data_IF_703268597695
#
_entry.id   IF_703268597695
#
_cell.length_a   1.000
_cell.length_b   1.000
_cell.length_c   1.000
_cell.angle_alpha   90.00
_cell.angle_beta   90.00
_cell.angle_gamma   90.00
#
_symmetry.space_group_name_H-M   'P 1'
#
loop_
_entity.id
_entity.type
_entity.pdbx_description
1 polymer ?
#
# COMPACT_ATOMS: atom_id res chain seq x y z
N UNK A 1 50.73 -38.40 -51.77
CA UNK A 1 48.80 -38.79 -51.01
C UNK A 1 49.28 -38.12 -49.34
N UNK A 2 48.47 -37.02 -49.63
CA UNK A 2 48.39 -36.36 -48.05
C UNK A 2 48.46 -34.86 -48.53
N UNK A 3 47.37 -33.75 -49.11
CA UNK A 3 46.87 -32.91 -48.65
C UNK A 3 45.86 -32.49 -48.97
N UNK A 4 44.58 -32.62 -47.91
CA UNK A 4 43.48 -32.31 -48.46
C UNK A 4 42.81 -32.47 -46.54
N UNK A 5 43.17 -32.35 -45.73
CA UNK A 5 42.84 -32.54 -44.51
C UNK A 5 42.55 -30.97 -43.95
N UNK A 6 43.09 -29.73 -44.26
CA UNK A 6 43.01 -28.58 -43.16
C UNK A 6 42.10 -27.54 -43.86
N UNK A 7 41.74 -27.34 -45.20
CA UNK A 7 40.85 -26.25 -45.84
C UNK A 7 39.59 -26.36 -45.27
N UNK A 8 39.09 -27.57 -45.17
CA UNK A 8 37.32 -27.60 -44.49
C UNK A 8 37.26 -27.59 -42.93
N UNK A 9 38.19 -27.17 -42.15
CA UNK A 9 38.36 -27.17 -40.64
C UNK A 9 38.33 -25.21 -40.63
N UNK A 10 38.77 -24.72 -41.14
CA UNK A 10 39.07 -22.88 -41.61
C UNK A 10 37.18 -22.75 -41.92
N UNK A 11 36.70 -23.17 -42.98
CA UNK A 11 35.74 -22.94 -43.81
C UNK A 11 34.50 -22.83 -42.46
N UNK A 12 34.62 -24.14 -41.87
CA UNK A 12 33.29 -24.11 -40.98
C UNK A 12 33.53 -23.09 -39.52
N UNK A 13 34.65 -23.19 -39.02
CA UNK A 13 34.72 -22.05 -38.11
C UNK A 13 34.96 -20.59 -38.28
N UNK A 14 34.48 -20.35 -40.05
CA UNK A 14 34.12 -19.30 -40.42
C UNK A 14 32.49 -18.89 -40.29
N UNK A 15 32.00 -19.90 -40.70
CA UNK A 15 30.89 -19.96 -40.41
C UNK A 15 29.61 -19.85 -39.43
N UNK A 16 30.52 -20.75 -38.43
CA UNK A 16 30.28 -20.81 -36.93
C UNK A 16 30.55 -19.21 -36.33
N UNK A 17 31.85 -18.25 -36.86
CA UNK A 17 31.59 -17.05 -36.08
C UNK A 17 30.71 -15.79 -36.75
N UNK A 18 30.53 -16.01 -38.00
CA UNK A 18 29.50 -15.21 -38.97
C UNK A 18 27.98 -15.62 -38.05
N UNK A 19 27.47 -16.63 -38.22
CA UNK A 19 26.81 -17.08 -37.29
C UNK A 19 26.14 -16.47 -35.96
N UNK A 20 27.33 -16.49 -34.89
CA UNK A 20 27.39 -16.04 -34.06
C UNK A 20 27.13 -14.63 -33.92
N UNK A 21 28.03 -14.38 -34.97
CA UNK A 21 27.92 -12.54 -34.97
C UNK A 21 26.77 -12.03 -35.90
N UNK A 22 25.87 -12.69 -36.73
CA UNK A 22 24.62 -12.27 -36.76
C UNK A 22 23.79 -12.33 -35.45
N UNK A 23 23.67 -13.53 -34.72
CA UNK A 23 23.13 -13.61 -33.97
C UNK A 23 22.77 -12.54 -33.03
N UNK A 24 24.12 -12.36 -32.57
CA UNK A 24 24.72 -11.21 -31.29
C UNK A 24 24.32 -9.60 -32.09
N UNK A 25 24.60 -9.13 -33.51
CA UNK A 25 24.00 -8.35 -34.07
C UNK A 25 22.24 -8.15 -34.38
N UNK A 26 21.32 -9.74 -34.47
CA UNK A 26 20.16 -9.74 -34.55
C UNK A 26 19.48 -9.27 -32.80
N UNK A 27 20.21 -9.89 -31.66
CA UNK A 27 20.04 -9.71 -30.46
C UNK A 27 20.38 -8.06 -29.99
N UNK A 28 21.19 -7.82 -30.55
CA UNK A 28 21.25 -6.34 -30.34
C UNK A 28 20.71 -5.17 -30.95
N UNK A 29 20.27 -5.44 -32.11
CA UNK A 29 19.19 -4.96 -33.21
C UNK A 29 17.76 -5.10 -32.24
N UNK A 30 17.12 -6.00 -31.73
CA UNK A 30 15.98 -6.23 -31.07
C UNK A 30 16.48 -5.33 -29.24
N UNK A 31 17.11 -5.28 -29.26
CA UNK A 31 17.48 -4.39 -27.69
C UNK A 31 17.70 -3.29 -28.21
N UNK A 32 18.30 -2.94 -28.93
CA UNK A 32 18.12 -1.12 -29.54
C UNK A 32 16.65 -1.31 -30.21
N UNK A 33 16.06 -1.83 -31.08
CA UNK A 33 14.72 -1.02 -31.81
C UNK A 33 13.37 -1.69 -29.56
N UNK A 34 14.20 -2.03 -29.00
CA UNK A 34 13.26 -2.27 -27.81
C UNK A 34 13.43 -0.52 -27.35
N UNK A 35 14.66 -0.58 -26.93
CA UNK A 35 15.13 1.38 -26.42
C UNK A 35 14.22 2.07 -27.27
N UNK A 36 14.17 2.14 -28.34
CA UNK A 36 13.76 2.88 -29.53
C UNK A 36 12.00 3.04 -29.33
N UNK A 37 11.26 1.90 -28.96
CA UNK A 37 10.44 2.33 -28.59
C UNK A 37 9.60 3.27 -27.40
N UNK A 38 10.84 3.13 -26.25
CA UNK A 38 10.69 4.37 -25.32
C UNK A 38 11.35 5.35 -25.71
N UNK A 39 10.99 6.40 -26.26
CA UNK A 39 11.19 7.80 -26.73
C UNK A 39 10.41 8.74 -24.83
N UNK A 40 11.63 8.21 -24.10
CA UNK A 40 11.56 9.11 -22.49
C UNK A 40 12.35 10.17 -22.91
N UNK A 41 11.69 11.64 -22.41
CA UNK A 41 12.69 12.59 -22.44
C UNK A 41 13.87 12.51 -21.94
N UNK A 42 15.05 12.29 -22.45
CA UNK A 42 16.53 11.71 -21.83
C UNK A 42 16.65 12.93 -20.94
N UNK A 43 16.74 12.39 -19.57
CA UNK A 43 17.71 12.73 -18.52
C UNK A 43 18.75 11.81 -18.65
N UNK A 44 19.77 12.36 -18.95
CA UNK A 44 21.08 11.70 -18.88
C UNK A 44 21.65 10.37 -17.67
N UNK A 45 20.39 11.04 -16.06
CA UNK A 45 20.41 10.06 -15.11
C UNK A 45 19.50 9.33 -14.82
N UNK A 46 18.30 9.22 -15.38
CA UNK A 46 16.42 8.40 -15.38
C UNK A 46 17.11 7.06 -15.63
N UNK A 47 17.49 5.96 -14.78
CA UNK A 47 17.18 4.82 -14.84
C UNK A 47 15.39 4.27 -14.98
N UNK A 48 15.23 3.11 -15.89
CA UNK A 48 14.20 2.70 -16.44
C UNK A 48 14.38 1.43 -16.31
N UNK A 49 13.21 0.85 -15.74
CA UNK A 49 12.89 -0.50 -15.65
C UNK A 49 11.53 -0.93 -16.17
N UNK A 50 11.29 -1.79 -17.07
CA UNK A 50 10.17 -2.11 -17.38
C UNK A 50 9.90 -3.59 -17.81
N UNK A 51 8.89 -4.57 -17.29
CA UNK A 51 8.66 -5.84 -17.32
C UNK A 51 6.70 -5.78 -17.83
N UNK A 52 6.42 -6.02 -19.47
CA UNK A 52 5.07 -6.36 -19.84
C UNK A 52 5.29 -7.85 -20.08
N UNK A 53 4.20 -8.53 -18.80
CA UNK A 53 4.37 -9.84 -19.29
C UNK A 53 2.79 -10.55 -20.13
N UNK A 54 2.96 -11.27 -20.29
CA UNK A 54 1.77 -12.17 -21.06
C UNK A 54 1.49 -13.19 -19.66
N UNK A 55 0.44 -13.33 -19.17
CA UNK A 55 0.03 -14.31 -18.46
C UNK A 55 -0.78 -15.50 -18.95
N UNK A 56 -0.87 -15.46 -20.02
CA UNK A 56 -1.39 -17.18 -20.37
C UNK A 56 -0.02 -17.92 -20.95
N UNK A 57 0.80 -16.88 -21.08
CA UNK A 57 2.24 -17.64 -21.81
C UNK A 57 3.39 -17.58 -20.57
N UNK A 58 3.14 -16.71 -20.13
CA UNK A 58 3.96 -16.61 -19.23
C UNK A 58 5.51 -15.49 -19.95
N UNK A 59 5.25 -15.27 -21.53
CA UNK A 59 6.47 -14.43 -21.86
C UNK A 59 6.45 -12.80 -21.65
N UNK A 60 7.47 -12.64 -21.69
CA UNK A 60 7.92 -10.86 -21.22
C UNK A 60 7.86 -10.44 -23.00
N UNK A 61 6.76 -9.92 -23.23
CA UNK A 61 6.66 -8.94 -24.48
C UNK A 61 7.55 -7.71 -24.53
N UNK A 62 8.20 -7.50 -22.93
CA UNK A 62 9.17 -5.70 -23.04
C UNK A 62 9.60 -6.65 -21.74
N UNK A 63 10.78 -6.79 -22.03
CA UNK A 63 11.96 -6.45 -20.61
C UNK A 63 13.23 -5.69 -20.54
N UNK A 64 13.08 -4.49 -19.72
CA UNK A 64 14.04 -3.42 -19.86
C UNK A 64 14.63 -3.62 -18.23
N UNK A 65 15.72 -3.88 -18.09
CA UNK A 65 16.68 -3.87 -16.65
C UNK A 65 15.83 -4.41 -15.83
N UNK A 66 15.14 -5.59 -15.96
CA UNK A 66 14.02 -6.11 -15.33
C UNK A 66 14.94 -6.58 -13.40
N UNK A 67 15.61 -7.14 -13.88
CA UNK A 67 16.61 -7.65 -12.44
C UNK A 67 17.51 -6.12 -11.68
N UNK A 68 16.92 -4.48 -12.24
CA UNK A 68 17.53 -3.38 -11.64
C UNK A 68 16.94 -3.48 -10.26
N UNK A 69 16.95 -3.29 -9.25
CA UNK A 69 16.71 -2.54 -7.71
C UNK A 69 16.65 -1.74 -7.85
N UNK A 70 15.37 -1.12 -7.59
CA UNK A 70 14.75 0.28 -8.10
C UNK A 70 13.87 1.00 -6.66
N UNK A 71 13.84 1.82 -6.62
CA UNK A 71 12.86 2.63 -5.74
C UNK A 71 11.25 2.33 -6.04
N UNK A 72 10.66 2.25 -5.22
CA UNK A 72 9.20 1.37 -5.71
C UNK A 72 8.17 2.79 -6.00
N UNK A 73 8.54 3.60 -4.58
CA UNK A 73 7.41 4.45 -4.29
C UNK A 73 6.06 3.82 -3.91
N UNK A 74 4.85 4.40 -3.76
CA UNK A 74 3.83 4.09 -3.41
C UNK A 74 3.36 2.26 -4.36
N UNK A 75 3.91 1.88 -5.44
CA UNK A 75 3.26 0.91 -6.09
C UNK A 75 3.83 -0.80 -4.92
N UNK A 76 4.62 -0.13 -3.80
CA UNK A 76 5.23 -1.06 -2.70
C UNK A 76 3.42 -1.48 -2.45
N UNK A 77 2.21 -0.70 -2.35
CA UNK A 77 0.81 -1.21 -1.64
C UNK A 77 0.57 -2.38 -2.39
N UNK A 78 1.22 -2.29 -3.64
CA UNK A 78 0.78 -3.71 -4.08
C UNK A 78 1.72 -5.31 -3.89
N UNK A 79 2.69 -5.22 -2.88
CA UNK A 79 3.43 -5.86 -2.01
C UNK A 79 2.55 -6.15 -1.02
N UNK A 80 2.16 -5.11 0.09
CA UNK A 80 1.13 -5.08 0.80
C UNK A 80 -0.10 -5.56 1.07
N UNK A 81 -0.73 -5.16 -0.15
CA UNK A 81 -1.90 -6.07 -0.03
C UNK A 81 -1.26 -7.81 -0.83
N UNK A 82 -0.95 -8.15 -1.38
CA UNK A 82 -0.84 -9.22 -1.88
C UNK A 82 -0.24 -9.87 -0.26
N UNK A 83 0.15 -9.44 0.49
CA UNK A 83 0.50 -10.26 1.67
C UNK A 83 -0.69 -10.10 2.65
N UNK A 84 -1.66 -9.51 2.60
CA UNK A 84 -2.70 -9.36 3.70
C UNK A 84 -3.64 -10.23 2.96
N UNK A 85 -3.51 -10.57 1.57
CA UNK A 85 -4.19 -11.38 0.87
C UNK A 85 -4.17 -13.11 0.66
N UNK A 86 -2.61 -12.84 0.96
CA UNK A 86 -1.78 -14.52 0.97
C UNK A 86 -1.98 -14.31 2.46
N UNK A 87 -1.98 -14.06 3.62
CA UNK A 87 -2.59 -14.07 4.80
C UNK A 87 -4.10 -14.19 5.01
N UNK A 88 -4.98 -14.24 4.09
CA UNK A 88 -6.63 -14.39 4.24
C UNK A 88 -7.01 -13.72 5.07
N UNK A 89 -6.68 -12.07 5.32
CA UNK A 89 -6.75 -10.98 6.53
C UNK A 89 -8.39 -10.61 5.61
N UNK A 90 -8.75 -10.34 4.53
CA UNK A 90 -9.20 -9.49 3.61
C UNK A 90 -10.63 -9.28 4.24
N UNK A 91 -11.35 -9.77 4.55
CA UNK A 91 -12.41 -10.38 4.99
C UNK A 91 -12.80 -9.96 6.62
N UNK A 92 -11.18 -10.00 7.36
CA UNK A 92 -11.70 -9.24 8.85
C UNK A 92 -11.80 -7.54 8.40
N UNK A 93 -11.74 -7.46 10.22
CA UNK A 93 -12.26 -5.83 10.35
C UNK A 93 -11.06 -4.94 11.51
N UNK A 94 -11.16 -4.43 11.57
CA UNK A 94 -10.99 -3.41 13.41
C UNK A 94 -12.04 -3.69 13.86
N UNK A 95 -11.47 -3.72 15.30
CA UNK A 95 -12.32 -4.05 16.13
C UNK A 95 -11.77 -2.47 16.96
N UNK A 96 -12.48 -2.14 17.59
CA UNK A 96 -11.54 -0.91 18.42
C UNK A 96 -13.13 -1.07 19.80
N UNK A 97 -12.54 -2.10 20.84
CA UNK A 97 -13.43 -1.97 22.06
C UNK A 97 -13.31 -0.73 23.12
N UNK A 98 -14.45 -0.52 23.67
CA UNK A 98 -14.07 0.43 24.41
C UNK A 98 -14.83 -0.44 25.79
N UNK A 99 -14.17 -0.07 27.17
CA UNK A 99 -14.67 -0.28 28.17
C UNK A 99 -14.71 0.31 29.23
N UNK A 100 -15.17 0.27 30.40
CA UNK A 100 -15.16 0.73 31.27
C UNK A 100 -14.62 0.15 32.92
N UNK A 101 -13.55 0.87 33.40
CA UNK A 101 -12.92 0.10 34.82
C UNK A 101 -14.19 0.52 35.89
N UNK A 102 -14.47 -0.09 36.82
CA UNK A 102 -14.88 0.05 38.31
C UNK A 102 -16.39 0.08 38.69
N UNK A 103 -16.98 0.90 39.26
CA UNK A 103 -18.26 0.49 39.80
C UNK A 103 -19.17 1.59 39.23
N UNK A 104 -20.63 1.62 39.07
CA UNK A 104 -21.37 2.63 39.00
C UNK A 104 -22.27 2.91 40.03
N UNK A 105 -22.43 3.94 41.03
CA UNK A 105 -22.47 4.53 41.86
C UNK A 105 -24.44 4.24 41.65
N UNK A 106 -25.21 4.38 43.38
CA UNK A 106 -26.62 4.76 42.81
C UNK A 106 -27.10 6.38 42.06
N UNK A 107 -25.86 7.22 42.31
CA UNK A 107 -25.88 8.88 41.97
C UNK A 107 -25.22 8.85 40.43
N UNK A 108 -25.43 7.45 39.78
CA UNK A 108 -24.80 7.62 38.06
C UNK A 108 -23.83 8.09 37.64
N UNK A 109 -22.33 7.86 38.86
CA UNK A 109 -21.18 8.32 38.77
C UNK A 109 -20.85 6.81 38.67
N UNK A 110 -19.46 6.62 37.35
CA UNK A 110 -18.70 5.64 37.34
C UNK A 110 -17.30 6.27 37.85
N UNK A 111 -17.46 5.01 38.78
CA UNK A 111 -15.97 5.36 40.37
C UNK A 111 -14.79 4.54 39.50
N UNK A 112 -14.24 5.33 38.40
CA UNK A 112 -13.31 4.60 37.24
C UNK A 112 -12.81 5.15 35.99
N UNK A 113 -12.22 4.51 35.31
CA UNK A 113 -11.92 5.51 34.50
C UNK A 113 -12.98 4.56 32.56
N UNK A 114 -12.77 5.06 31.15
CA UNK A 114 -13.32 5.14 30.40
C UNK A 114 -11.97 4.75 29.29
N UNK A 115 -11.82 3.15 29.17
CA UNK A 115 -10.74 3.27 27.80
C UNK A 115 -11.19 2.73 26.79
N UNK A 116 -9.95 2.98 25.83
CA UNK A 116 -10.62 2.54 24.24
C UNK A 116 -9.39 2.06 23.86
N UNK A 117 -9.10 0.75 23.82
CA UNK A 117 -7.88 -0.06 22.93
C UNK A 117 -8.35 0.29 21.43
N UNK A 118 -6.97 0.92 21.51
CA UNK A 118 -5.94 1.09 20.47
C UNK A 118 -5.66 -0.03 19.69
N UNK A 119 -6.46 -0.35 18.40
CA UNK A 119 -5.59 -1.25 17.40
C UNK A 119 -5.18 -0.96 16.53
N UNK A 120 -5.05 0.27 15.87
CA UNK A 120 -4.16 0.64 14.36
C UNK A 120 -5.20 1.03 13.54
N UNK A 121 -6.81 0.85 13.74
CA UNK A 121 -7.27 1.53 12.94
C UNK A 121 -7.49 2.60 12.42
N UNK A 122 -7.28 2.60 10.92
CA UNK A 122 -7.04 3.63 10.14
C UNK A 122 -8.12 4.64 9.72
N UNK A 123 -9.03 3.90 10.14
CA UNK A 123 -10.63 4.31 9.42
C UNK A 123 -11.87 5.27 10.31
N UNK A 124 -11.36 5.70 11.60
CA UNK A 124 -12.18 6.11 12.73
C UNK A 124 -12.35 7.64 12.09
N UNK A 125 -13.40 8.13 12.36
CA UNK A 125 -14.05 9.54 11.37
C UNK A 125 -13.21 9.72 10.22
N UNK A 126 -12.75 8.55 9.66
CA UNK A 126 -12.26 9.14 7.88
C UNK A 126 -13.20 9.70 7.23
N UNK A 127 -12.92 10.51 6.25
CA UNK A 127 -13.34 11.03 4.98
C UNK A 127 -14.06 10.09 3.98
N UNK A 128 -12.78 9.19 4.18
CA UNK A 128 -13.40 8.06 3.24
C UNK A 128 -14.34 6.87 3.04
N UNK A 129 -14.44 6.69 4.60
CA UNK A 129 -16.00 5.66 5.34
C UNK A 129 -16.64 6.64 5.86
N UNK A 130 -17.28 7.58 5.46
CA UNK A 130 -18.74 8.65 6.26
C UNK A 130 -19.47 7.39 6.43
N UNK A 131 -19.93 6.31 6.22
CA UNK A 131 -20.89 5.43 7.14
C UNK A 131 -20.33 4.79 8.22
N UNK A 132 -19.03 4.74 8.65
CA UNK A 132 -18.80 4.09 9.73
C UNK A 132 -17.83 5.18 10.64
N UNK A 133 -18.90 6.48 10.37
CA UNK A 133 -18.52 7.08 11.25
C UNK A 133 -19.33 7.76 12.90
N UNK A 134 -19.34 8.10 14.00
CA UNK A 134 -20.11 8.70 14.92
C UNK A 134 -19.57 8.05 16.04
N UNK A 135 -18.10 7.42 16.06
CA UNK A 135 -17.87 6.49 17.32
C UNK A 135 -18.39 7.25 18.48
N UNK A 136 -17.48 8.68 18.69
CA UNK A 136 -17.99 9.87 19.98
C UNK A 136 -19.74 9.72 20.30
N UNK A 137 -20.25 9.53 19.72
CA UNK A 137 -21.81 9.74 19.92
C UNK A 137 -22.15 8.27 19.72
N UNK A 138 -21.63 7.09 19.47
CA UNK A 138 -21.92 5.35 19.84
C UNK A 138 -21.57 5.44 21.09
N UNK A 139 -20.63 5.95 21.61
CA UNK A 139 -20.03 5.59 23.53
C UNK A 139 -20.64 6.38 24.15
N UNK A 140 -20.68 7.67 23.35
CA UNK A 140 -21.94 8.67 24.94
C UNK A 140 -23.55 8.24 25.03
N UNK A 141 -23.65 7.35 23.76
CA UNK A 141 -24.93 7.01 23.48
C UNK A 141 -24.94 5.37 24.97
N UNK A 142 -24.22 4.86 24.28
CA UNK A 142 -23.95 3.22 25.48
C UNK A 142 -23.58 3.83 26.80
N UNK A 143 -22.99 4.71 27.52
CA UNK A 143 -22.78 4.89 28.46
C UNK A 143 -24.22 5.79 29.28
N UNK A 144 -24.96 6.19 28.50
CA UNK A 144 -26.19 7.30 28.99
C UNK A 144 -26.65 5.58 29.44
N UNK A 145 -27.06 4.34 28.52
CA UNK A 145 -27.92 3.41 28.26
C UNK A 145 -27.39 2.68 29.40
N UNK A 146 -26.18 2.86 30.09
CA UNK A 146 -25.54 1.79 31.42
C UNK A 146 -25.93 2.84 32.86
N UNK A 147 -26.75 4.07 32.19
CA UNK A 147 -26.89 4.83 33.43
C UNK A 147 -26.06 6.19 34.11
N UNK A 148 -25.04 5.84 33.07
CA UNK A 148 -23.55 7.09 33.84
C UNK A 148 -23.72 8.23 32.86
N UNK A 149 -23.79 9.09 34.36
CA UNK A 149 -24.10 10.58 34.22
C UNK A 149 -22.91 11.10 34.48
N UNK A 150 -21.62 10.59 35.28
CA UNK A 150 -20.28 11.21 35.37
C UNK A 150 -19.34 10.19 35.30
N UNK A 151 -18.23 10.72 34.56
CA UNK A 151 -16.91 9.38 34.89
C UNK A 151 -16.54 10.19 36.00
N UNK A 152 -15.53 9.71 36.84
CA UNK A 152 -14.73 10.16 38.13
C UNK A 152 -13.38 10.14 37.68
N UNK A 153 -13.02 9.42 37.03
CA UNK A 153 -11.52 9.07 36.44
C UNK A 153 -11.14 9.65 34.98
N UNK A 154 -10.32 9.11 33.96
CA UNK A 154 -9.98 9.74 32.69
C UNK A 154 -10.58 8.82 31.45
N UNK A 155 -10.40 9.67 30.43
CA UNK A 155 -10.61 8.52 29.13
C UNK A 155 -9.44 8.17 28.65
N UNK A 156 -8.81 7.21 28.81
CA UNK A 156 -7.32 6.12 28.02
C UNK A 156 -7.67 5.67 27.48
N UNK A 157 -6.62 6.29 26.61
CA UNK A 157 -6.00 4.97 24.84
C UNK A 157 -5.45 4.15 25.41
N UNK A 158 -5.76 2.80 25.56
CA UNK A 158 -5.03 2.06 26.07
C UNK A 158 -3.81 1.14 24.34
N UNK A 159 -2.90 1.38 24.36
CA UNK A 159 -2.10 1.17 23.03
C UNK A 159 -1.44 -0.33 23.53
N UNK A 160 -1.76 -0.84 24.64
CA UNK A 160 -1.13 -2.49 25.20
C UNK A 160 -0.79 -3.16 23.47
N UNK A 161 0.06 -4.03 23.24
CA UNK A 161 -0.10 -4.72 21.97
C UNK A 161 0.28 -3.51 20.84
N UNK A 162 0.51 -2.53 20.99
CA UNK A 162 1.01 -1.91 19.90
C UNK A 162 2.38 -0.75 20.21
N UNK A 163 3.07 -1.76 19.74
CA UNK A 163 5.03 -1.91 20.02
C UNK A 163 5.44 -0.50 19.78
N UNK A 164 5.18 -0.21 18.56
CA UNK A 164 5.94 1.18 18.13
C UNK A 164 4.92 2.02 17.31
N UNK A 165 4.55 3.57 17.40
CA UNK A 165 3.54 4.26 16.89
C UNK A 165 4.93 5.64 16.15
N UNK A 166 3.59 5.91 15.33
CA UNK A 166 4.07 7.18 14.55
C UNK A 166 4.81 7.43 13.24
N UNK A 167 5.02 8.57 12.74
CA UNK A 167 6.45 8.39 11.46
C UNK A 167 7.02 7.08 11.63
N UNK A 168 7.00 6.43 10.15
CA UNK A 168 8.29 5.66 10.05
C UNK A 168 9.60 6.22 10.02
N UNK A 169 10.64 5.50 10.67
CA UNK A 169 12.07 5.85 11.20
C UNK A 169 12.74 6.10 10.01
N UNK A 170 12.57 5.95 8.88
CA UNK A 170 13.07 6.01 7.50
C UNK A 170 12.18 7.16 6.48
N UNK A 171 11.62 8.08 7.08
CA UNK A 171 10.82 8.87 6.62
C UNK A 171 11.84 10.29 6.18
N UNK A 172 11.81 10.68 5.39
CA UNK A 172 12.00 12.01 5.31
C UNK A 172 11.44 13.22 6.38
N UNK A 173 12.23 14.21 6.45
CA UNK A 173 11.63 14.97 7.57
C UNK A 173 10.81 16.28 6.86
N UNK A 174 10.86 16.11 5.81
CA UNK A 174 9.72 16.86 4.81
C UNK A 174 8.62 16.63 4.87
N UNK A 175 8.19 15.32 4.68
CA UNK A 175 6.90 14.18 5.06
C UNK A 175 6.33 14.65 5.73
N UNK A 176 6.94 14.57 7.60
CA UNK A 176 6.26 14.30 8.43
C UNK A 176 5.40 15.26 8.93
N UNK A 177 5.66 16.28 7.99
CA UNK A 177 4.58 17.79 8.65
C UNK A 177 2.97 17.70 7.45
N UNK A 178 3.12 16.47 6.64
CA UNK A 178 1.89 16.83 5.04
C UNK A 178 0.64 15.31 6.26
N UNK A 179 -0.04 15.21 5.58
CA UNK A 179 -1.60 14.23 6.14
C UNK A 179 -0.35 12.87 5.40
N UNK A 180 0.44 12.89 4.58
CA UNK A 180 0.95 11.60 4.03
C UNK A 180 1.88 10.40 4.93
N UNK A 181 1.99 11.88 5.31
CA UNK A 181 3.99 11.20 6.79
C UNK A 181 3.27 11.50 7.86
N UNK A 182 1.95 11.57 7.95
CA UNK A 182 1.42 11.51 9.66
C UNK A 182 1.50 10.14 10.55
N UNK A 183 1.97 9.31 9.77
CA UNK A 183 2.37 7.86 10.76
C UNK A 183 1.47 7.18 11.31
N UNK A 184 1.31 5.61 12.02
CA UNK A 184 0.60 5.40 11.82
C UNK A 184 0.72 4.93 13.90
N UNK A 185 -0.39 5.35 14.64
CA UNK A 185 -1.10 5.23 15.98
C UNK A 185 -1.96 4.13 16.61
N UNK A 186 -1.92 3.53 17.79
CA UNK A 186 -2.81 2.86 18.62
C UNK A 186 -4.10 3.59 17.82
N UNK A 187 -4.41 4.32 18.33
CA UNK A 187 -5.38 5.27 17.55
C UNK A 187 -5.57 6.07 16.27
N UNK A 188 -5.59 6.11 15.42
CA UNK A 188 -6.09 7.00 14.34
C UNK A 188 -7.17 7.66 14.27
N UNK A 189 -7.91 8.89 14.08
CA UNK A 189 -8.63 9.47 13.87
C UNK A 189 -8.11 10.71 12.84
N UNK A 190 -9.72 10.88 11.61
CA UNK A 190 -9.87 11.99 11.03
C UNK A 190 -8.57 12.16 9.97
N UNK A 191 -8.42 10.65 9.22
CA UNK A 191 -7.10 10.30 8.11
C UNK A 191 -5.69 10.99 8.89
N UNK A 192 -5.68 11.08 10.38
CA UNK A 192 -4.30 11.76 10.87
C UNK A 192 -4.13 12.70 10.23
N UNK A 193 -5.19 13.77 10.13
CA UNK A 193 -4.90 15.11 9.48
C UNK A 193 -5.75 16.31 9.99
N UNK A 194 -5.16 17.27 9.79
CA UNK A 194 -5.39 18.67 10.45
C UNK A 194 -5.85 19.79 9.82
N UNK A 195 -6.99 20.39 9.73
CA UNK A 195 -7.32 21.35 7.98
C UNK A 195 -7.32 20.01 6.69
N UNK A 196 -6.46 20.71 5.87
CA UNK A 196 -6.67 20.32 4.27
C UNK A 196 -5.63 19.39 4.24
N UNK A 197 -4.31 19.30 4.51
CA UNK A 197 -3.15 18.85 4.39
C UNK A 197 -2.26 18.43 5.65
N UNK A 198 -2.34 18.69 6.57
CA UNK A 198 -1.36 18.74 7.74
C UNK A 198 -1.63 17.85 8.60
N UNK A 199 -0.28 17.00 8.72
CA UNK A 199 -0.43 15.61 9.73
C UNK A 199 -0.73 16.27 11.16
N UNK A 200 -1.52 15.20 11.51
CA UNK A 200 -2.41 14.94 12.86
C UNK A 200 -0.97 14.80 13.55
N UNK A 201 -0.34 15.30 15.38
CA UNK A 201 0.76 14.82 15.59
C UNK A 201 0.53 13.88 16.64
N UNK A 202 -0.63 13.63 17.44
CA UNK A 202 -1.54 13.52 18.17
C UNK A 202 -3.05 13.06 18.48
N UNK A 203 -3.71 11.89 17.44
CA UNK A 203 -4.64 11.72 16.91
C UNK A 203 -5.78 11.26 18.39
N UNK A 204 -5.01 10.64 19.17
CA UNK A 204 -5.56 10.23 20.68
C UNK A 204 -5.99 11.44 21.21
N UNK A 205 -5.22 12.49 21.59
CA UNK A 205 -5.46 13.45 22.27
C UNK A 205 -6.59 14.41 20.98
N UNK A 206 -6.73 14.34 19.86
CA UNK A 206 -7.48 15.23 19.04
C UNK A 206 -8.99 13.84 19.97
N UNK A 207 -8.91 12.88 19.31
CA UNK A 207 -10.41 11.68 19.56
C UNK A 207 -10.94 12.19 21.17
N UNK A 208 -9.68 12.54 22.18
CA UNK A 208 -10.47 12.35 23.77
C UNK A 208 -10.92 13.78 23.62
N UNK A 209 -10.35 14.91 22.98
CA UNK A 209 -11.11 16.32 23.56
C UNK A 209 -12.38 15.84 22.45
N UNK A 210 -12.32 15.69 21.48
CA UNK A 210 -13.75 15.66 20.92
C UNK A 210 -14.94 14.55 21.59
N UNK A 211 -14.38 13.49 22.03
CA UNK A 211 -14.93 12.67 22.85
C UNK A 211 -15.67 13.09 24.12
N UNK A 212 -14.68 14.10 24.63
CA UNK A 212 -15.40 14.60 26.12
C UNK A 212 -16.17 15.80 25.72
N UNK A 213 -16.28 16.39 24.65
CA UNK A 213 -17.12 17.25 23.80
C UNK A 213 -18.50 16.78 23.81
N UNK A 214 -18.55 15.87 23.53
CA UNK A 214 -19.98 14.90 22.63
C UNK A 214 -20.37 14.45 24.02
N UNK A 215 -19.26 13.75 25.20
CA UNK A 215 -19.80 13.15 26.30
C UNK A 215 -20.44 14.58 27.05
N UNK A 216 -20.11 15.77 27.00
CA UNK A 216 -20.72 16.81 28.08
C UNK A 216 -21.82 17.43 27.33
N UNK A 217 -21.82 17.64 25.72
CA UNK A 217 -23.32 17.64 25.54
C UNK A 217 -24.34 16.98 25.46
N UNK A 218 -23.91 15.85 26.09
CA UNK A 218 -24.91 14.39 26.06
C UNK A 218 -25.57 14.29 27.59
N UNK A 219 -24.82 15.45 28.49
CA UNK A 219 -25.11 15.59 30.33
C UNK A 219 -23.74 14.28 30.69
N UNK A 220 -22.77 13.95 29.95
CA UNK A 220 -22.04 13.43 30.84
C UNK A 220 -20.73 13.97 30.89
N UNK A 221 -20.54 13.97 32.11
CA UNK A 221 -19.27 14.59 32.90
C UNK A 221 -17.98 13.95 33.10
N UNK A 222 -16.59 14.34 32.64
CA UNK A 222 -15.17 13.47 32.99
C UNK A 222 -14.88 14.51 33.71
N UNK A 223 -14.20 13.84 35.31
CA UNK A 223 -14.04 14.42 36.36
C UNK A 223 -11.87 14.46 36.43
N UNK A 224 -11.83 13.42 35.66
CA UNK A 224 -10.37 13.50 35.46
C UNK A 224 -9.11 13.47 36.82
N UNK A 225 -9.62 13.12 37.32
CA UNK A 225 -9.37 12.83 38.92
C UNK A 225 -8.96 11.30 38.90
N UNK A 226 -7.75 10.78 39.94
CA UNK A 226 -7.21 9.91 40.47
C UNK A 226 -8.31 9.03 40.96
N UNK A 227 -8.41 7.82 40.37
CA UNK A 227 -9.61 6.49 41.39
C UNK A 227 -8.71 5.30 42.01
N UNK A 228 -8.63 5.78 42.99
CA UNK A 228 -8.19 4.45 43.88
C UNK A 228 -8.82 3.13 43.80
N UNK A 229 -9.28 2.18 42.97
CA UNK A 229 -10.08 1.22 42.88
C UNK A 229 -8.78 -0.29 43.08
N UNK A 230 -9.80 -1.11 43.75
CA UNK A 230 -8.59 -2.66 43.41
C UNK A 230 -9.05 -3.17 42.57
N UNK A 231 -8.51 -4.40 41.99
CA UNK A 231 -8.56 -5.58 40.75
C UNK A 231 -9.87 -5.40 40.48
N UNK A 232 -10.18 -4.37 39.21
CA UNK A 232 -11.84 -4.44 38.49
C UNK A 232 -11.83 -5.10 37.44
N UNK A 233 -12.48 -6.08 37.03
CA UNK A 233 -12.12 -6.31 35.61
C UNK A 233 -12.62 -5.30 34.23
N UNK A 234 -12.31 -5.34 33.75
CA UNK A 234 -13.05 -4.24 32.82
C UNK A 234 -14.16 -4.66 31.92
N UNK A 235 -14.98 -3.82 32.05
CA UNK A 235 -16.70 -3.97 31.90
C UNK A 235 -16.83 -3.53 30.13
N UNK A 236 -16.41 -4.35 28.99
CA UNK A 236 -17.17 -3.71 27.82
C UNK A 236 -18.23 -3.24 27.15
N UNK A 237 -18.51 -2.13 27.10
CA UNK A 237 -19.45 -1.33 26.57
C UNK A 237 -19.67 -0.93 25.40
N UNK A 238 -19.10 -1.03 24.35
CA UNK A 238 -18.99 -0.73 23.16
C UNK A 238 -17.71 -1.57 22.38
N UNK A 239 -17.83 -1.93 20.77
CA UNK A 239 -17.13 -2.11 19.80
C UNK A 239 -17.34 -1.06 18.67
N UNK A 240 -16.44 -0.71 18.18
CA UNK A 240 -16.34 -0.27 16.75
C UNK A 240 -15.79 -0.86 15.99
N UNK A 241 -16.52 -0.83 14.58
CA UNK A 241 -15.95 -2.16 13.72
C UNK A 241 -15.58 -1.47 12.41
N UNK A 242 -14.29 -1.68 12.06
CA UNK A 242 -14.01 -0.97 10.51
C UNK A 242 -15.12 -1.57 9.33
N UNK A 243 -14.78 -1.05 8.37
CA UNK A 243 -14.98 -1.46 6.98
C UNK A 243 -13.83 -2.73 6.73
N UNK A 244 -14.42 -3.75 5.82
CA UNK A 244 -13.22 -5.20 6.36
C UNK A 244 -12.30 -4.39 5.58
N UNK A 245 -11.17 -4.89 5.26
CA UNK A 245 -9.63 -4.79 5.30
C UNK A 245 -9.64 -4.67 3.61
N UNK A 246 -10.35 -5.81 3.01
CA UNK A 246 -10.60 -5.30 1.27
C UNK A 246 -10.86 -4.42 0.71
N UNK A 247 -12.10 -3.66 1.85
CA UNK A 247 -12.56 -2.00 1.39
C UNK A 247 -11.32 -1.12 1.45
N UNK A 248 -10.50 -1.33 2.67
CA UNK A 248 -9.73 -0.38 3.30
C UNK A 248 -8.36 -0.60 2.03
N UNK A 249 -8.39 -1.91 1.84
CA UNK A 249 -7.22 -2.03 0.46
C UNK A 249 -7.73 -1.14 -0.72
N UNK A 250 -8.89 -1.71 -1.16
CA UNK A 250 -9.38 -0.83 -2.23
C UNK A 250 -9.14 0.40 -2.34
N UNK A 251 -9.28 1.18 -1.50
CA UNK A 251 -9.64 3.08 -1.11
C UNK A 251 -8.10 3.12 -1.12
N UNK A 252 -6.72 2.21 -0.16
CA UNK A 252 -5.98 2.76 -0.21
C UNK A 252 -4.49 2.46 -1.51
N UNK A 253 -4.84 1.78 -2.34
CA UNK A 253 -4.67 1.45 -4.11
C UNK A 253 -5.12 3.07 -4.87
N UNK A 254 -6.67 2.85 -4.99
CA UNK A 254 -7.03 3.93 -5.95
C UNK A 254 -6.41 5.19 -5.09
N UNK A 255 -6.97 5.76 -3.93
CA UNK A 255 -6.22 7.02 -3.47
C UNK A 255 -4.56 7.32 -3.18
N UNK A 256 -4.32 6.05 -3.28
CA UNK A 256 -2.49 6.01 -2.94
C UNK A 256 -2.35 6.10 -1.19
N UNK A 257 -3.57 5.82 -0.51
CA UNK A 257 -3.52 6.74 1.22
C UNK A 257 -2.57 5.61 2.08
N UNK A 258 -1.33 6.17 2.41
CA UNK A 258 0.09 5.77 3.28
C UNK A 258 -0.69 5.25 4.74
N UNK A 259 -1.17 6.05 5.48
CA UNK A 259 -1.89 5.48 6.69
C UNK A 259 -2.52 4.63 6.69
N UNK A 260 -3.37 4.26 5.60
CA UNK A 260 -4.08 2.56 5.09
C UNK A 260 -3.07 1.62 5.34
N UNK A 261 -2.22 1.73 4.12
CA UNK A 261 -0.78 0.84 3.87
C UNK A 261 0.20 0.60 5.19
N UNK A 262 0.28 1.39 6.10
CA UNK A 262 1.09 1.18 7.28
C UNK A 262 -0.21 0.20 8.19
N UNK A 263 -1.35 0.67 8.21
CA UNK A 263 -2.23 -0.04 8.95
C UNK A 263 -2.55 -1.91 8.19
N UNK A 264 -2.55 -1.80 7.06
CA UNK A 264 -2.73 -3.30 6.37
C UNK A 264 -1.19 -3.67 6.50
N UNK A 265 0.04 -3.01 6.26
CA UNK A 265 1.48 -3.78 6.85
C UNK A 265 1.26 -4.56 8.47
N UNK A 266 0.63 -3.64 9.29
CA UNK A 266 0.56 -3.73 10.82
C UNK A 266 -0.31 -5.08 11.22
N UNK A 267 -1.24 -5.19 10.53
CA UNK A 267 -2.16 -6.33 10.87
C UNK A 267 -1.14 -7.78 10.43
N UNK A 268 -0.75 -7.57 9.85
CA UNK A 268 0.47 -8.74 9.75
C UNK A 268 0.89 -9.46 10.98
N UNK A 269 1.44 -8.67 11.92
CA UNK A 269 2.12 -8.46 13.42
C UNK A 269 1.40 -7.47 14.10
N UNK A 270 0.36 -8.12 14.48
CA UNK A 270 -0.59 -6.70 15.56
C UNK A 270 0.16 -6.50 16.91
N UNK A 271 0.91 -7.32 17.34
CA UNK A 271 1.52 -7.10 18.74
C UNK A 271 2.89 -6.87 18.45
N UNK A 272 3.57 -7.18 17.30
CA UNK A 272 4.82 -7.04 17.04
C UNK A 272 4.92 -5.30 16.67
N UNK A 273 6.38 -5.31 16.04
CA UNK A 273 6.96 -4.25 15.78
C UNK A 273 6.78 -4.12 14.01
N UNK A 274 6.82 -3.09 13.52
CA UNK A 274 7.12 -2.82 12.23
C UNK A 274 7.77 -4.23 11.66
N UNK A 275 9.20 -4.06 12.30
CA UNK A 275 9.97 -5.26 11.37
C UNK A 275 9.87 -6.24 11.79
N UNK A 276 8.83 -7.07 12.43
CA UNK A 276 7.84 -8.53 12.90
C UNK A 276 6.93 -8.48 11.77
N UNK A 277 6.30 -7.14 11.53
CA UNK A 277 5.28 -7.26 9.82
C UNK A 277 5.93 -7.06 8.58
N UNK A 278 7.05 -6.63 8.26
CA UNK A 278 7.89 -7.13 7.46
C UNK A 278 8.38 -8.24 7.35
N UNK A 279 8.91 -8.94 8.09
CA UNK A 279 9.09 -10.05 7.75
C UNK A 279 8.29 -11.31 7.87
N UNK A 280 6.94 -10.85 7.87
CA UNK A 280 5.94 -11.89 7.89
C UNK A 280 5.54 -11.59 6.58
N UNK A 281 5.42 -10.45 6.20
CA UNK A 281 5.32 -9.94 5.04
C UNK A 281 6.70 -11.20 4.05
N UNK A 282 7.26 -10.85 4.15
CA UNK A 282 8.63 -11.60 3.48
C UNK A 282 8.13 -12.99 3.48
N UNK A 283 8.02 -13.51 4.44
CA UNK A 283 7.49 -15.06 4.68
C UNK A 283 6.60 -15.28 3.62
N UNK A 284 5.43 -14.70 3.97
CA UNK A 284 4.08 -14.85 2.87
C UNK A 284 4.72 -14.88 1.27
N UNK A 285 5.19 -14.08 1.06
CA UNK A 285 6.06 -14.07 -0.48
C UNK A 285 6.81 -14.95 -0.56
N UNK A 286 7.52 -15.23 0.19
CA UNK A 286 8.49 -16.64 0.09
C UNK A 286 7.86 -17.60 0.32
N UNK A 287 6.89 -18.13 0.78
CA UNK A 287 6.05 -19.03 0.69
C UNK A 287 5.52 -19.15 -0.51
N UNK A 288 4.90 -18.39 -0.94
CA UNK A 288 3.99 -18.47 -2.28
C UNK A 288 5.03 -18.09 -3.45
N UNK A 289 6.36 -18.51 -3.49
CA UNK A 289 7.34 -18.97 -4.59
C UNK A 289 8.20 -17.73 -5.13
N UNK A 290 8.24 -16.24 -4.38
CA UNK A 290 8.74 -15.06 -4.82
C UNK A 290 9.93 -15.44 -4.00
N UNK A 291 10.64 -14.87 -5.00
CA UNK A 291 12.25 -14.33 -4.29
C UNK A 291 12.46 -13.20 -3.83
N UNK A 292 12.24 -13.00 -2.48
CA UNK A 292 12.27 -12.15 -1.54
C UNK A 292 13.56 -11.56 -1.55
N UNK A 293 14.87 -12.26 -2.00
CA UNK A 293 16.02 -11.18 -1.75
C UNK A 293 15.96 -10.02 -3.15
N UNK A 294 14.96 -10.13 -4.14
CA UNK A 294 14.83 -9.23 -4.85
C UNK A 294 13.67 -7.97 -4.24
N UNK A 295 13.57 -7.86 -2.65
CA UNK A 295 13.08 -7.00 -2.22
C UNK A 295 13.70 -6.61 -0.90
N UNK A 296 13.96 -5.37 -0.61
CA UNK A 296 14.45 -4.21 0.26
C UNK A 296 13.03 -3.60 1.22
N UNK A 297 12.05 -3.91 1.81
CA UNK A 297 11.00 -3.21 2.49
C UNK A 297 11.09 -2.53 3.59
N UNK A 298 11.11 -1.77 4.17
CA UNK A 298 11.24 -0.50 5.33
C UNK A 298 9.86 0.04 5.78
N UNK A 299 9.03 -0.18 4.74
CA UNK A 299 7.69 0.37 5.09
C UNK A 299 6.45 -0.14 4.37
N UNK A 300 5.04 -0.17 4.71
CA UNK A 300 4.08 -0.71 3.66
C UNK A 300 3.63 0.01 2.15
N UNK A 301 3.62 1.66 2.66
CA UNK A 301 3.44 2.50 1.80
C UNK A 301 4.22 2.97 0.62
N UNK A 302 5.61 2.67 0.88
CA UNK A 302 6.64 3.00 0.24
C UNK A 302 6.93 4.71 -0.28
N UNK A 303 6.39 4.90 1.46
CA UNK A 303 7.14 6.42 1.44
C UNK A 303 8.59 7.05 1.75
N UNK A 304 8.98 5.72 2.34
CA UNK A 304 10.60 5.81 2.43
C UNK A 304 11.71 5.65 1.07
N UNK A 305 12.70 6.42 0.99
CA UNK A 305 13.49 6.22 -0.59
C UNK A 305 14.37 5.10 -0.26
N UNK A 306 14.44 4.24 1.06
CA UNK A 306 15.27 3.11 1.01
C UNK A 306 14.58 2.19 0.22
N UNK A 307 13.16 2.02 0.57
CA UNK A 307 12.95 0.86 -0.20
C UNK A 307 13.35 0.34 -1.79
N UNK A 308 13.93 -0.67 -2.34
CA UNK A 308 13.90 -1.21 -3.37
C UNK A 308 13.46 -2.63 -3.66
N UNK A 309 13.05 -2.86 -4.90
CA UNK A 309 12.42 -3.91 -5.67
C UNK A 309 13.08 -3.66 -7.41
N UNK A 310 13.06 -5.16 -7.79
CA UNK A 310 13.10 -5.04 -9.24
C UNK A 310 12.14 -5.07 -10.08
N UNK A 311 11.79 -4.60 -11.43
CA UNK A 311 10.73 -4.78 -11.81
C UNK A 311 10.19 -6.25 -12.18
N UNK A 312 11.45 -7.34 -12.26
CA UNK A 312 10.68 -8.67 -12.22
C UNK A 312 10.54 -9.15 -11.23
N UNK A 313 11.07 -8.31 -10.04
CA UNK A 313 10.03 -9.09 -8.51
C UNK A 313 8.40 -8.52 -8.59
N UNK A 314 8.04 -7.52 -9.22
CA UNK A 314 7.21 -6.85 -9.00
C UNK A 314 5.93 -7.59 -10.24
N UNK A 315 6.88 -7.66 -11.36
CA UNK A 315 6.10 -8.55 -12.38
C UNK A 315 5.85 -9.91 -12.13
N UNK A 316 6.40 -10.94 -11.32
CA UNK A 316 6.25 -11.83 -10.42
C UNK A 316 5.16 -12.38 -9.42
N UNK A 317 5.46 -11.23 -8.48
CA UNK A 317 4.44 -10.82 -7.63
C UNK A 317 2.72 -10.40 -8.20
N UNK A 318 2.63 -9.97 -9.78
CA UNK A 318 0.99 -9.52 -10.05
C UNK A 318 1.02 -11.01 -10.68
N UNK A 319 1.97 -11.46 -11.47
CA UNK A 319 1.61 -13.02 -11.87
C UNK A 319 0.89 -14.08 -11.26
N UNK A 320 1.62 -14.11 -9.79
CA UNK A 320 1.35 -15.21 -8.82
C UNK A 320 0.19 -14.59 -8.75
N UNK A 321 -0.31 -13.41 -8.36
CA UNK A 321 -2.02 -13.22 -7.32
C UNK A 321 -3.02 -12.69 -8.88
N UNK A 322 -2.74 -13.01 -10.01
CA UNK A 322 -3.14 -12.92 -11.09
C UNK A 322 -3.71 -14.74 -11.25
N UNK A 323 -2.67 -15.43 -11.13
CA UNK A 323 -3.08 -17.25 -11.38
C UNK A 323 -3.74 -17.35 -9.87
N UNK A 324 -3.68 -16.66 -8.73
CA UNK A 324 -4.70 -17.01 -7.40
C UNK A 324 -5.98 -17.29 -7.36
N UNK A 325 -6.46 -17.86 -6.46
CA UNK A 325 -7.99 -17.60 -6.73
C UNK A 325 -8.32 -16.50 -5.94
N UNK A 326 -7.48 -15.37 -5.50
CA UNK A 326 -7.69 -14.03 -5.17
C UNK A 326 -7.38 -13.45 -6.36
N UNK A 327 -7.54 -13.56 -7.73
CA UNK A 327 -6.99 -12.61 -8.69
C UNK A 327 -7.91 -11.91 -9.18
N UNK A 328 -9.21 -12.29 -9.36
CA UNK A 328 -10.32 -10.95 -9.19
C UNK A 328 -10.74 -10.14 -8.17
N UNK A 329 -10.49 -10.28 -6.88
CA UNK A 329 -10.33 -9.46 -5.62
C UNK A 329 -9.30 -8.46 -6.00
N UNK A 330 -8.16 -9.69 -5.90
CA UNK A 330 -6.54 -8.55 -5.77
C UNK A 330 -6.97 -7.47 -7.31
N UNK A 331 -6.85 -8.00 -8.43
CA UNK A 331 -7.22 -6.74 -9.14
C UNK A 331 -8.03 -5.91 -9.49
N UNK A 332 -9.17 -6.00 -8.26
CA UNK A 332 -9.81 -5.39 -8.45
C UNK A 332 -10.15 -3.74 -7.36
N UNK A 333 -8.77 -4.43 -6.84
CA UNK A 333 -8.16 -3.31 -5.77
C UNK A 333 -7.57 -2.01 -6.87
N UNK A 334 -6.91 -2.41 -8.24
CA UNK A 334 -6.48 -1.43 -9.02
C UNK A 334 -7.18 -0.25 -9.46
N UNK A 335 -7.05 0.90 -9.36
CA UNK A 335 -7.86 2.15 -10.33
C UNK A 335 -7.17 1.86 -11.48
N UNK A 336 -8.71 2.22 -12.32
CA UNK A 336 -8.93 2.12 -14.00
C UNK A 336 -7.92 3.44 -14.06
N UNK A 337 -7.07 3.30 -15.31
CA UNK A 337 -6.78 4.38 -16.26
C UNK A 337 -7.47 5.00 -17.06
N UNK A 338 -7.30 6.35 -16.95
CA UNK A 338 -8.03 7.24 -17.25
C UNK A 338 -9.61 7.80 -16.70
N UNK A 339 -9.75 6.81 -15.75
CA UNK A 339 -11.37 6.87 -14.92
C UNK A 339 -11.16 7.20 -13.76
N UNK A 340 -10.68 7.05 -12.91
CA UNK A 340 -10.46 7.05 -11.16
C UNK A 340 -8.85 6.96 -10.40
N UNK A 341 -9.02 7.86 -9.89
CA UNK A 341 -7.77 7.67 -8.66
C UNK A 341 -6.63 8.56 -8.57
N UNK A 342 -5.30 7.94 -8.53
CA UNK A 342 -4.26 8.69 -8.76
C UNK A 342 -3.79 8.60 -10.52
N UNK A 343 -4.42 7.63 -11.69
CA UNK A 343 -4.06 7.13 -12.76
C UNK A 343 -5.25 7.85 -13.63
N UNK A 344 -6.10 8.67 -12.90
CA UNK A 344 -6.87 9.47 -13.99
C UNK A 344 -6.76 10.11 -15.24
N UNK A 345 -5.21 10.44 -15.24
CA UNK A 345 -4.89 10.86 -16.31
C UNK A 345 -4.02 10.70 -17.11
N UNK A 346 -3.83 9.06 -16.63
CA UNK A 346 -2.84 8.39 -17.56
C UNK A 346 -4.02 7.70 -18.83
N UNK A 347 -4.01 7.36 -19.80
CA UNK A 347 -4.48 7.00 -20.79
C UNK A 347 -5.97 7.48 -20.79
N UNK A 348 -5.98 8.80 -20.67
CA UNK A 348 -7.74 9.44 -20.27
C UNK A 348 -7.79 9.88 -21.94
N UNK A 349 -9.24 9.77 -22.83
CA UNK A 349 -9.49 9.23 -24.05
C UNK A 349 -8.69 9.02 -25.00
N UNK A 350 -8.20 7.60 -24.37
CA UNK A 350 -7.76 6.40 -25.32
C UNK A 350 -8.36 5.22 -25.23
N UNK A 351 -8.02 4.60 -26.89
CA UNK A 351 -9.17 3.17 -26.51
C UNK A 351 -8.33 2.15 -25.09
N UNK A 352 -7.61 2.23 -24.75
CA UNK A 352 -6.87 1.87 -23.33
C UNK A 352 -7.49 2.41 -21.95
N UNK A 353 -8.31 3.73 -22.10
CA UNK A 353 -8.99 3.99 -20.83
C UNK A 353 -9.94 2.84 -20.37
N UNK A 354 -10.02 2.47 -19.17
CA UNK A 354 -10.63 1.86 -18.12
C UNK A 354 -10.23 -0.28 -18.61
N UNK A 355 -9.48 -0.13 -19.28
CA UNK A 355 -8.87 -1.63 -19.91
C UNK A 355 -7.51 -1.73 -19.11
N UNK A 356 -6.58 -0.71 -18.66
CA UNK A 356 -5.62 -0.75 -17.78
C UNK A 356 -5.67 -0.08 -16.74
N UNK A 357 -5.66 -1.37 -15.64
CA UNK A 357 -5.42 -0.80 -14.24
C UNK A 357 -4.17 -0.82 -13.50
N UNK A 358 -4.13 -0.12 -13.06
CA UNK A 358 -2.46 0.02 -12.42
C UNK A 358 -2.81 1.23 -10.74
N UNK A 359 -1.72 0.39 -9.92
CA UNK A 359 -0.99 1.09 -9.07
C UNK A 359 -0.26 2.13 -9.45
N UNK A 360 0.01 3.65 -8.96
CA UNK A 360 0.73 4.76 -9.26
C UNK A 360 1.92 4.84 -8.06
N UNK A 361 3.37 4.91 -8.17
CA UNK A 361 3.83 5.32 -7.40
C UNK A 361 4.55 6.70 -7.83
N UNK A 362 4.88 7.82 -6.94
CA UNK A 362 5.42 9.09 -7.41
C UNK A 362 6.38 9.39 -5.81
N UNK A 363 7.36 9.93 -6.34
CA UNK A 363 7.99 11.13 -5.48
C UNK A 363 9.19 11.44 -6.33
N UNK A 364 9.81 12.61 -5.66
CA UNK A 364 10.91 13.06 -6.04
C UNK A 364 11.69 13.02 -7.20
N UNK A 365 11.51 12.79 -7.83
CA UNK A 365 12.65 11.95 -9.23
C UNK A 365 12.26 10.20 -9.28
N UNK A 366 10.88 10.15 -8.74
CA UNK A 366 10.57 8.85 -8.89
C UNK A 366 9.12 8.53 -9.54
N UNK A 367 8.38 7.72 -10.69
CA UNK A 367 7.29 7.41 -11.25
C UNK A 367 7.45 6.37 -11.27
N UNK A 368 6.51 5.55 -11.22
CA UNK A 368 6.23 3.93 -11.30
C UNK A 368 4.92 3.66 -11.28
N UNK A 369 4.74 2.72 -12.05
CA UNK A 369 2.93 1.91 -12.08
C UNK A 369 3.79 0.40 -11.81
N UNK A 370 2.41 -0.23 -11.78
CA UNK A 370 2.36 -1.12 -11.53
C UNK A 370 0.76 -2.26 -11.62
N UNK A 371 0.75 -3.20 -11.88
CA UNK A 371 -0.90 -3.70 -12.06
C UNK A 371 -1.14 -4.23 -13.56
N UNK A 372 -2.15 -4.39 -14.11
CA UNK A 372 -2.57 -5.20 -15.55
C UNK A 372 -3.35 -4.55 -16.56
N UNK A 373 -3.14 -5.21 -17.83
CA UNK A 373 -4.23 -5.03 -19.01
C UNK A 373 -5.33 -5.92 -18.90
N UNK A 374 -6.59 -5.52 -18.87
CA UNK A 374 -7.36 -6.72 -18.38
C UNK A 374 -8.64 -6.98 -19.61
N UNK A 375 -9.09 -7.91 -19.89
CA UNK A 375 -10.18 -8.45 -20.56
C UNK A 375 -11.36 -7.51 -20.34
N UNK A 376 -12.18 -7.62 -21.07
CA UNK A 376 -13.96 -7.08 -21.10
C UNK A 376 -14.32 -8.22 -19.55
N UNK A 377 -14.06 -8.81 -19.59
CA UNK A 377 -14.87 -9.51 -18.13
C UNK A 377 -14.31 -8.80 -16.78
N UNK A 378 -13.07 -8.36 -16.83
CA UNK A 378 -11.78 -7.32 -15.86
C UNK A 378 -11.04 -8.56 -15.37
N UNK A 379 -10.74 -9.56 -16.23
CA UNK A 379 -9.55 -10.74 -15.86
C UNK A 379 -8.78 -9.98 -16.09
N UNK A 380 -7.36 -9.82 -15.39
CA UNK A 380 -6.10 -9.86 -15.97
C UNK A 380 -5.32 -10.62 -17.34
N UNK A 381 -5.03 -10.31 -18.23
CA UNK A 381 -4.42 -10.48 -19.32
C UNK A 381 -2.53 -10.30 -19.87
N UNK A 382 -2.32 -9.24 -18.59
CA UNK A 382 -0.59 -9.15 -19.12
C UNK A 382 -0.68 -8.19 -17.27
N UNK A 383 0.75 -8.88 -17.09
CA UNK A 383 0.87 -7.57 -15.77
C UNK A 383 1.71 -6.86 -16.46
N UNK A 384 2.02 -5.31 -16.13
CA UNK A 384 2.50 -4.20 -16.61
C UNK A 384 3.26 -3.94 -15.22
N UNK A 385 4.57 -3.67 -15.64
CA UNK A 385 5.24 -2.93 -14.54
C UNK A 385 6.35 -1.70 -14.92
N UNK A 386 5.83 -0.88 -14.71
CA UNK A 386 6.94 1.01 -15.25
C UNK A 386 7.54 1.45 -14.41
N UNK A 387 9.17 1.32 -14.12
CA UNK A 387 9.43 1.78 -12.72
C UNK A 387 10.62 2.83 -13.19
N UNK A 388 10.53 4.15 -13.32
CA UNK A 388 11.35 5.22 -13.81
C UNK A 388 11.67 6.21 -12.48
N UNK A 389 13.52 5.71 -12.24
CA UNK A 389 13.94 6.56 -10.86
C UNK A 389 15.00 7.40 -11.85
N UNK A 390 15.35 8.50 -10.99
CA UNK A 390 16.28 9.62 -11.17
C UNK A 390 15.72 10.40 -12.27
N UNK A 391 14.55 10.74 -12.69
CA UNK A 391 14.23 11.50 -13.71
C UNK A 391 14.10 13.33 -13.12
N UNK A 392 14.39 14.12 -13.77
CA UNK A 392 14.25 15.70 -13.87
C UNK A 392 13.21 16.39 -14.81
N UNK A 393 12.54 15.33 -15.80
CA UNK A 393 11.94 15.68 -16.50
C UNK A 393 10.38 16.11 -15.70
N UNK A 394 9.39 17.17 -16.14
CA UNK A 394 8.19 17.60 -15.37
C UNK A 394 7.49 16.18 -15.44
N UNK A 395 6.50 15.74 -14.23
CA UNK A 395 5.94 14.05 -14.06
C UNK A 395 4.98 14.08 -15.48
N UNK A 396 3.96 15.09 -15.65
CA UNK A 396 3.29 15.23 -17.13
C UNK A 396 3.74 15.13 -18.17
N UNK A 397 5.01 15.24 -18.70
CA UNK A 397 5.39 15.24 -19.90
C UNK A 397 6.04 13.39 -19.48
N UNK A 398 6.17 13.10 -18.35
CA UNK A 398 6.95 11.23 -18.21
C UNK A 398 5.58 10.51 -18.11
N UNK A 399 4.48 11.05 -17.39
CA UNK A 399 3.31 10.40 -17.54
C UNK A 399 3.11 9.93 -19.04
N UNK A 400 2.51 11.08 -20.07
CA UNK A 400 2.23 10.94 -21.22
C UNK A 400 3.20 10.00 -22.23
N UNK A 401 4.53 10.10 -21.94
CA UNK A 401 5.50 8.79 -22.60
C UNK A 401 4.65 7.97 -22.12
N UNK A 402 4.94 6.99 -20.80
CA UNK A 402 4.46 6.31 -20.75
C UNK A 402 2.79 5.71 -21.43
N UNK A 403 1.96 6.50 -21.01
CA UNK A 403 0.82 6.07 -21.93
C UNK A 403 1.26 6.04 -23.77
N UNK A 404 1.96 6.78 -24.29
CA UNK A 404 1.85 6.30 -25.47
C UNK A 404 3.19 5.17 -25.61
N UNK A 405 3.87 4.77 -24.82
CA UNK A 405 4.35 3.41 -24.23
C UNK A 405 3.63 2.20 -24.52
N UNK A 406 2.45 2.08 -23.67
CA UNK A 406 1.43 1.79 -23.53
C UNK A 406 0.38 1.25 -24.61
N UNK A 407 0.47 2.50 -25.03
CA UNK A 407 -0.11 2.64 -26.65
C UNK A 407 0.38 1.60 -27.94
N UNK A 408 1.42 1.81 -27.67
CA UNK A 408 1.99 1.10 -28.84
C UNK A 408 2.25 -0.73 -28.57
N UNK A 409 2.65 -0.98 -27.43
CA UNK A 409 2.37 -2.47 -26.98
C UNK A 409 1.34 -3.29 -26.96
N UNK A 410 0.25 -2.37 -26.98
CA UNK A 410 -1.35 -2.65 -27.09
C UNK A 410 -1.41 -2.06 -28.17
N UNK A 411 -1.29 -2.71 -29.52
CA UNK A 411 -1.89 -2.33 -30.83
C UNK A 411 -3.12 -1.92 -30.88
N UNK A 412 -4.14 -3.07 -30.49
CA UNK A 412 -5.68 -3.38 -30.27
C UNK A 412 -6.42 -4.20 -29.01
#
# INVERSE_FOLDING_TARGET
MEYTGIHNHRSALSGLRLLIAAVCCMVAIVAQAAENRLVFPRSASAAVGIVVRDLATGEDLTDINADKLMAPASIMKCVTSAAVLLDNRENECFATEVAVTGEVTPDSILIGDLIVCGVGDPTIESSRFPEYQGITDSIASRLQRAGIRKIAGYIDIDSVGFAEQGPGKKWELEDLKWYYGAGLFPLNYRDNTVGADRAMKNPARTFTADLKRTLLARGIEVGEQDVVFGEVPLTLIYTHRSPMHASVMRDMMVESNNLFAESMLRILSPEGTLADALKRESELLGAAGLDTCSLQAYDGSGLTRANRLTPAFMADLLTLMAHSPKAQLYTSFFPRAGEEGTVKKLLRDTRLAGRIVLKSGSMKGVLCYAGYRIDDDGRPTHAIVVMVNSHSCPTARLRNAIGDFLLREFPQ
#
